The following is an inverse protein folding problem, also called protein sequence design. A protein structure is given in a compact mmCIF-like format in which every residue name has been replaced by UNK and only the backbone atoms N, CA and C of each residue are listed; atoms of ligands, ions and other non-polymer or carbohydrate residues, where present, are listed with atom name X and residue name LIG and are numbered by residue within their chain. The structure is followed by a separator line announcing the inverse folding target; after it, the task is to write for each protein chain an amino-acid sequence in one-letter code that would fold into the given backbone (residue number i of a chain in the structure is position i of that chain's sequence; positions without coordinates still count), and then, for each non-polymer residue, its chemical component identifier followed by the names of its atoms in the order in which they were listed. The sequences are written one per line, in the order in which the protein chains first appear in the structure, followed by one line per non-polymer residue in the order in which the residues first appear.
data_IF_808951594789
#
_entry.id   IF_808951594789
#
_cell.length_a   1.000
_cell.length_b   1.000
_cell.length_c   1.000
_cell.angle_alpha   90.00
_cell.angle_beta   90.00
_cell.angle_gamma   90.00
#
_symmetry.space_group_name_H-M   'P 1'
#
loop_
_entity.id
_entity.type
_entity.pdbx_description
1 polymer ?
#
# COMPACT_ATOMS: atom_id res chain seq x y z
N UNK A 1 -7.07 -1.03 8.81
CA UNK A 1 -7.23 -2.13 10.20
C UNK A 1 -5.72 -1.15 10.68
N UNK A 2 -5.59 -1.47 11.76
CA UNK A 2 -4.01 -0.82 12.36
C UNK A 2 -3.69 -2.57 13.10
N UNK A 3 -2.35 -2.36 12.72
CA UNK A 3 -1.54 -3.12 12.90
C UNK A 3 -1.67 -4.01 14.66
N UNK A 4 -2.08 -4.81 14.75
CA UNK A 4 -2.63 -5.09 16.41
C UNK A 4 -0.93 -5.45 16.58
N UNK A 5 -1.12 -4.55 17.38
CA UNK A 5 0.50 -4.67 18.62
C UNK A 5 -0.10 -6.28 18.79
N UNK A 6 -0.04 -7.66 18.35
CA UNK A 6 -0.29 -9.21 19.26
C UNK A 6 0.59 -9.10 20.39
N UNK A 7 0.52 -9.61 21.44
CA UNK A 7 1.19 -10.23 22.44
C UNK A 7 1.89 -11.27 21.47
N UNK A 8 3.56 -11.47 21.16
CA UNK A 8 4.58 -12.07 20.48
C UNK A 8 5.50 -12.50 21.67
N UNK A 9 5.22 -14.02 21.72
CA UNK A 9 6.53 -13.95 23.13
C UNK A 9 7.78 -14.16 22.40
N UNK A 10 8.19 -13.22 22.00
CA UNK A 10 9.74 -13.39 21.17
C UNK A 10 10.75 -12.88 22.48
N UNK A 11 11.59 -13.57 22.48
CA UNK A 11 12.78 -12.93 23.28
C UNK A 11 14.18 -12.41 22.62
N UNK A 12 14.37 -13.31 21.08
CA UNK A 12 15.16 -12.84 20.05
C UNK A 12 14.53 -12.05 18.95
N UNK A 13 15.51 -11.25 18.25
CA UNK A 13 14.97 -11.00 16.49
C UNK A 13 14.39 -12.29 15.64
N UNK A 14 15.53 -13.25 16.05
CA UNK A 14 15.18 -14.43 15.38
C UNK A 14 14.23 -14.98 15.43
N UNK A 15 13.51 -15.16 16.69
CA UNK A 15 11.47 -15.47 16.92
C UNK A 15 10.56 -14.54 15.98
N UNK A 16 11.13 -13.61 15.54
CA UNK A 16 10.28 -12.57 14.09
C UNK A 16 10.73 -13.68 12.58
N UNK A 17 9.39 -13.39 11.99
CA UNK A 17 9.89 -13.79 10.85
C UNK A 17 10.07 -12.84 9.89
N UNK A 18 10.31 -12.85 8.17
CA UNK A 18 10.66 -11.70 7.41
C UNK A 18 11.25 -10.28 8.24
N UNK A 19 12.27 -10.64 8.73
CA UNK A 19 13.48 -9.58 9.40
C UNK A 19 12.52 -8.48 10.52
N UNK A 20 11.44 -9.25 11.10
CA UNK A 20 10.71 -8.38 12.00
C UNK A 20 11.70 -8.43 13.72
N UNK A 21 11.40 -6.74 14.25
CA UNK A 21 12.66 -6.72 15.38
C UNK A 21 11.18 -7.35 16.72
N UNK A 22 12.48 -7.98 17.84
CA UNK A 22 11.43 -8.78 19.13
C UNK A 22 11.80 -7.14 20.09
N UNK A 23 10.41 -6.72 20.22
CA UNK A 23 10.09 -5.43 21.42
C UNK A 23 10.18 -5.71 21.97
N UNK A 24 10.63 -5.14 23.52
CA UNK A 24 10.06 -5.57 24.77
C UNK A 24 9.82 -4.29 25.33
N UNK A 25 8.22 -4.51 25.69
CA UNK A 25 7.94 -3.22 26.88
C UNK A 25 7.94 -3.25 27.91
N UNK A 26 8.81 -2.72 28.79
CA UNK A 26 9.14 -3.02 30.81
C UNK A 26 7.47 -3.04 31.28
N UNK A 27 7.67 -3.85 31.88
CA UNK A 27 6.55 -4.15 32.75
C UNK A 27 5.22 -5.25 32.29
N UNK A 28 5.43 -5.54 30.34
CA UNK A 28 4.31 -5.87 29.03
C UNK A 28 5.01 -7.28 28.85
N UNK A 29 3.98 -7.85 28.08
CA UNK A 29 4.40 -8.93 27.04
C UNK A 29 5.73 -8.31 25.64
N UNK A 30 6.73 -9.00 25.52
CA UNK A 30 7.26 -8.88 24.44
C UNK A 30 6.45 -8.69 22.89
N UNK A 31 6.68 -8.47 21.94
CA UNK A 31 6.11 -8.32 20.34
C UNK A 31 7.19 -8.25 19.19
N UNK A 32 6.77 -8.77 18.24
CA UNK A 32 7.35 -8.29 16.48
C UNK A 32 6.62 -7.61 16.57
N UNK A 33 7.93 -6.43 15.86
CA UNK A 33 7.50 -5.19 14.92
C UNK A 33 7.73 -5.62 13.65
N UNK A 34 6.69 -5.84 12.88
CA UNK A 34 6.72 -5.87 11.64
C UNK A 34 7.35 -5.46 10.76
N UNK A 35 7.80 -5.49 9.55
CA UNK A 35 8.21 -4.32 8.32
C UNK A 35 6.75 -4.21 7.36
N UNK A 36 6.99 -3.13 6.67
CA UNK A 36 5.48 -2.57 6.55
C UNK A 36 4.55 -3.95 5.02
N UNK A 37 4.93 -4.96 4.78
CA UNK A 37 4.68 -5.95 4.16
C UNK A 37 4.53 -6.91 5.08
N UNK A 38 4.29 -6.72 6.50
CA UNK A 38 4.13 -8.32 6.78
C UNK A 38 3.81 -7.68 8.53
N UNK A 39 2.64 -8.78 8.39
CA UNK A 39 1.85 -8.80 9.79
C UNK A 39 1.65 -10.24 9.96
N UNK A 40 0.63 -10.40 11.58
CA UNK A 40 0.92 -11.53 12.47
C UNK A 40 1.79 -11.63 13.52
N UNK A 41 1.57 -12.30 14.23
CA UNK A 41 2.05 -12.22 15.58
C UNK A 41 3.55 -12.15 15.24
N UNK A 42 4.01 -13.25 14.31
CA UNK A 42 5.71 -13.10 14.70
C UNK A 42 5.93 -12.85 12.60
N UNK A 43 4.82 -12.02 12.42
CA UNK A 43 5.10 -11.29 11.03
C UNK A 43 5.27 -12.22 9.83
N UNK A 44 4.40 -13.27 10.14
CA UNK A 44 4.21 -14.28 9.07
C UNK A 44 3.15 -14.09 8.07
N UNK A 45 2.47 -13.33 8.30
CA UNK A 45 1.54 -12.69 7.06
C UNK A 45 2.12 -11.90 6.35
N UNK A 46 2.26 -12.00 5.07
CA UNK A 46 2.34 -10.66 3.78
C UNK A 46 1.01 -10.31 3.56
N UNK A 47 1.13 -9.17 3.66
CA UNK A 47 0.31 -7.69 3.36
C UNK A 47 0.89 -6.96 2.46
N UNK A 48 0.40 -7.40 1.04
CA UNK A 48 0.97 -6.64 -0.10
C UNK A 48 0.47 -5.22 -0.21
N UNK A 49 -0.79 -5.06 0.59
CA UNK A 49 -0.97 -3.51 0.16
C UNK A 49 -0.81 -2.67 1.15
N UNK A 50 -0.59 -3.22 2.66
CA UNK A 50 0.31 -2.39 3.56
C UNK A 50 0.87 -1.08 3.48
N UNK A 51 2.13 -1.56 3.01
CA UNK A 51 2.55 -0.84 2.10
C UNK A 51 2.49 0.32 0.63
N UNK A 52 1.41 -0.23 -0.32
CA UNK A 52 1.16 -0.21 -1.44
C UNK A 52 -0.34 0.66 -1.59
N UNK A 53 -0.70 1.02 -0.32
CA UNK A 53 -2.51 1.33 -0.27
C UNK A 53 -2.17 2.92 -0.12
N UNK A 54 -1.15 3.61 0.48
CA UNK A 54 -1.26 5.21 0.67
C UNK A 54 -1.03 5.52 -0.92
N UNK A 55 0.25 5.01 -1.29
CA UNK A 55 0.58 5.48 -3.22
C UNK A 55 -0.63 5.08 -3.65
N UNK A 56 -1.84 4.39 -3.53
CA UNK A 56 -2.83 4.02 -4.35
C UNK A 56 -3.69 4.84 -4.17
N UNK A 57 -3.97 5.37 -2.94
CA UNK A 57 -5.02 6.76 -2.56
C UNK A 57 -4.62 8.05 -2.88
N UNK A 58 -3.57 7.78 -2.98
CA UNK A 58 -2.49 9.32 -3.20
C UNK A 58 -3.01 9.37 -5.24
N UNK A 59 -3.04 8.61 -5.62
CA UNK A 59 -3.47 8.41 -7.33
C UNK A 59 -5.02 8.23 -7.55
N UNK A 60 -5.89 8.12 -6.39
CA UNK A 60 -7.65 8.05 -6.34
C UNK A 60 -7.73 6.70 -7.05
N UNK A 61 -6.55 5.49 -6.76
CA UNK A 61 -7.04 4.38 -6.97
C UNK A 61 -7.23 3.66 -5.24
N UNK A 62 -7.43 2.03 -5.72
CA UNK A 62 -7.96 1.23 -4.45
C UNK A 62 -6.67 -0.07 -4.74
N UNK A 63 -5.79 -0.08 -3.19
CA UNK A 63 -4.80 -1.52 -3.50
C UNK A 63 -5.76 -2.23 -3.29
N UNK A 64 -6.00 -3.08 -4.01
CA UNK A 64 -6.44 -4.72 -4.03
C UNK A 64 -4.63 -5.93 -4.32
N UNK A 65 -5.47 -6.86 -3.86
CA UNK A 65 -4.55 -8.31 -4.11
C UNK A 65 -4.96 -9.44 -5.51
N UNK A 66 -3.74 -9.17 -6.41
CA UNK A 66 -4.32 -10.37 -7.41
C UNK A 66 -3.59 -11.27 -7.52
N UNK A 67 -3.48 -12.36 -7.37
CA UNK A 67 -2.40 -13.42 -7.73
C UNK A 67 -1.67 -13.54 -6.62
N UNK A 68 -1.60 -12.53 -5.56
CA UNK A 68 -0.69 -12.32 -4.68
C UNK A 68 0.56 -11.22 -4.52
N UNK A 69 0.41 -10.43 -5.82
CA UNK A 69 0.40 -9.02 -6.07
C UNK A 69 -0.39 -7.99 -5.57
N UNK A 70 0.09 -7.09 -5.20
CA UNK A 70 -0.59 -6.13 -4.82
C UNK A 70 -0.45 -5.24 -5.94
N UNK A 71 -1.52 -4.44 -6.61
CA UNK A 71 -1.98 -3.94 -7.79
C UNK A 71 -2.86 -2.43 -7.05
N UNK A 72 -2.42 -1.21 -7.81
CA UNK A 72 -3.19 -0.12 -7.78
C UNK A 72 -4.54 -0.25 -8.74
N UNK A 73 -5.83 -0.31 -8.66
CA UNK A 73 -7.03 -0.47 -9.71
C UNK A 73 -8.01 0.98 -8.99
N UNK A 74 -8.66 1.42 -10.59
CA UNK A 74 -9.42 2.43 -10.21
C UNK A 74 -10.46 1.80 -9.72
N UNK A 75 -11.48 2.61 -9.32
CA UNK A 75 -12.69 2.81 -8.76
C UNK A 75 -13.14 2.33 -10.08
N UNK A 76 -14.57 1.66 -10.38
CA UNK A 76 -15.20 1.11 -11.10
C UNK A 76 -15.72 2.71 -12.41
N UNK A 77 -16.06 3.93 -11.58
CA UNK A 77 -16.30 5.28 -12.23
C UNK A 77 -14.89 5.72 -13.39
N UNK A 78 -13.80 5.48 -12.75
CA UNK A 78 -12.75 6.15 -13.01
C UNK A 78 -11.86 5.13 -13.59
N UNK A 79 -10.97 5.82 -14.69
CA UNK A 79 -9.93 4.88 -15.70
C UNK A 79 -8.57 6.12 -15.46
N UNK A 80 -7.57 5.05 -15.48
CA UNK A 80 -6.17 5.71 -15.70
C UNK A 80 -5.88 6.51 -17.41
N UNK A 81 -6.13 7.94 -17.08
CA UNK A 81 -5.38 8.30 -18.11
C UNK A 81 -3.93 8.49 -18.35
N UNK A 82 -3.10 6.92 -18.94
CA UNK A 82 -2.34 6.61 -19.40
C UNK A 82 -2.08 8.45 -20.75
N UNK A 83 -0.37 8.21 -20.68
CA UNK A 83 -0.04 9.31 -21.49
C UNK A 83 -1.14 9.26 -23.55
N UNK A 84 -1.67 9.53 -23.56
CA UNK A 84 -1.83 9.55 -24.97
C UNK A 84 -1.80 10.73 -25.87
N UNK A 85 -0.62 10.75 -26.93
CA UNK A 85 -0.69 12.04 -27.59
C UNK A 85 -1.74 11.55 -28.42
N UNK A 86 -2.15 13.01 -28.86
CA UNK A 86 -3.36 13.32 -29.94
C UNK A 86 -2.41 12.61 -31.03
N UNK A 87 -2.85 12.56 -32.52
CA UNK A 87 -2.31 12.74 -33.77
C UNK A 87 -1.49 14.06 -33.78
N UNK A 88 -1.86 14.72 -33.13
CA UNK A 88 -0.86 16.30 -33.41
C UNK A 88 0.28 16.46 -32.08
N UNK A 89 0.69 15.09 -31.79
CA UNK A 89 1.57 15.08 -30.18
C UNK A 89 1.29 15.86 -29.45
N UNK A 90 0.21 16.11 -28.73
CA UNK A 90 -0.69 17.08 -27.89
C UNK A 90 -0.59 16.05 -26.59
N UNK A 91 -0.67 16.04 -25.58
CA UNK A 91 -0.87 15.08 -24.61
C UNK A 91 -2.38 15.84 -24.08
N UNK A 92 -3.35 14.80 -24.46
CA UNK A 92 -4.65 14.39 -24.12
C UNK A 92 -4.59 14.35 -22.83
N UNK A 93 -5.32 14.74 -21.67
CA UNK A 93 -5.62 14.17 -20.74
C UNK A 93 -6.50 15.38 -19.75
N UNK A 94 -7.58 14.39 -18.59
CA UNK A 94 -7.90 15.45 -17.96
C UNK A 94 -7.49 16.28 -16.96
N UNK A 95 -8.10 18.00 -17.28
CA UNK A 95 -7.62 18.88 -15.99
C UNK A 95 -8.42 18.74 -15.08
N UNK A 96 -7.18 18.62 -13.80
CA UNK A 96 -8.28 19.54 -12.99
C UNK A 96 -9.41 20.86 -12.68
N UNK A 97 -9.74 21.49 -11.56
CA UNK A 97 -10.36 22.50 -11.69
C UNK A 97 -9.05 23.24 -11.06
N UNK A 98 -8.12 24.21 -11.90
CA UNK A 98 -7.07 24.39 -11.67
C UNK A 98 -5.94 24.48 -12.59
N UNK A 99 -6.30 23.42 -13.96
CA UNK A 99 -5.70 23.89 -15.42
C UNK A 99 -4.41 23.16 -15.19
N UNK A 100 -3.69 21.98 -14.03
CA UNK A 100 -3.27 21.15 -14.03
C UNK A 100 -3.45 20.14 -14.61
N UNK A 101 -2.50 19.08 -15.64
CA UNK A 101 -2.97 17.91 -15.95
C UNK A 101 -2.15 16.94 -14.89
N UNK A 102 -3.11 16.33 -14.22
CA UNK A 102 -2.72 15.26 -13.53
C UNK A 102 -2.60 14.10 -14.03
N UNK A 103 -1.29 13.48 -14.41
CA UNK A 103 -1.06 12.30 -15.12
C UNK A 103 -1.03 10.64 -14.17
N UNK A 104 -1.08 9.87 -14.60
CA UNK A 104 -1.28 8.64 -13.11
C UNK A 104 -1.99 8.80 -12.44
N UNK A 105 -3.18 9.14 -12.64
CA UNK A 105 -4.20 9.17 -11.57
C UNK A 105 -5.42 8.88 -12.00
N UNK A 106 -6.35 8.32 -10.92
CA UNK A 106 -8.01 7.76 -11.64
C UNK A 106 -8.39 9.02 -11.49
N UNK A 107 -9.05 9.05 -12.83
CA UNK A 107 -9.89 10.26 -13.24
C UNK A 107 -11.11 9.60 -14.05
N UNK A 108 -12.50 10.57 -13.61
CA UNK A 108 -13.69 10.47 -13.99
C UNK A 108 -13.84 10.41 -15.79
N UNK A 109 -13.85 9.17 -16.61
CA UNK A 109 -14.80 9.28 -17.48
C UNK A 109 -15.36 10.11 -18.43
#
# INVERSE_FOLDING_TARGET
MPITKQPASCTKHGDCLNEGICKRIEGHESFCECLPHFGGTICEVYLPCASLDQSCRAKGAVCKVVEMEAVCECPPDKAFHHKSKDAKGRTTGPKTPGGKLQWNECVYE
#
